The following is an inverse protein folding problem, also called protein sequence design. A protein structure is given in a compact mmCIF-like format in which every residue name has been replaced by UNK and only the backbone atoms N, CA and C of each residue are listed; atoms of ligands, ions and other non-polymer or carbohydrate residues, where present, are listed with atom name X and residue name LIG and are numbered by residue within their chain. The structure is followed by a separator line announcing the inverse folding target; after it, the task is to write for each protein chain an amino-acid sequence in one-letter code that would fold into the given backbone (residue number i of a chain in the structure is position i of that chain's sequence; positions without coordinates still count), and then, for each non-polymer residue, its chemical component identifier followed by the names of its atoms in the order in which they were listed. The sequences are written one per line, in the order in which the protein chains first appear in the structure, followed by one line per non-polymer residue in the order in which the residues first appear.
data_IF_473043233605
#
_entry.id   IF_473043233605
#
_cell.length_a   1.000
_cell.length_b   1.000
_cell.length_c   1.000
_cell.angle_alpha   90.00
_cell.angle_beta   90.00
_cell.angle_gamma   90.00
#
_symmetry.space_group_name_H-M   'P 1'
#
loop_
_entity.id
_entity.type
_entity.pdbx_description
1 polymer ?
#
# COMPACT_ATOMS: atom_id res chain seq x y z
N UNK A 1 7.91 -38.10 12.05
CA UNK A 1 8.16 -36.27 11.72
C UNK A 1 8.92 -35.44 10.75
N UNK A 2 7.42 -35.29 10.31
CA UNK A 2 7.62 -34.68 8.76
C UNK A 2 7.78 -32.99 8.71
N UNK A 3 8.35 -32.82 8.06
CA UNK A 3 9.53 -31.81 7.87
C UNK A 3 8.39 -30.71 7.36
N UNK A 4 8.22 -29.33 8.18
CA UNK A 4 7.36 -28.40 7.38
C UNK A 4 8.09 -27.84 6.30
N UNK A 5 7.26 -27.45 4.68
CA UNK A 5 8.21 -27.30 4.13
C UNK A 5 7.75 -25.52 4.34
N UNK A 6 9.14 -24.43 3.62
CA UNK A 6 9.09 -23.56 4.14
C UNK A 6 7.61 -22.91 2.98
N UNK A 7 6.81 -22.25 3.34
CA UNK A 7 6.09 -20.78 2.41
C UNK A 7 6.91 -19.99 1.97
N UNK A 8 7.19 -20.52 0.65
CA UNK A 8 7.57 -19.70 -0.09
C UNK A 8 6.72 -18.50 -0.19
N UNK A 9 7.25 -17.09 0.19
CA UNK A 9 7.23 -15.64 -0.29
C UNK A 9 6.55 -15.51 -1.07
N UNK A 10 5.32 -15.18 -1.32
CA UNK A 10 4.99 -14.49 -2.87
C UNK A 10 6.25 -13.64 -3.50
N UNK A 11 6.31 -14.43 -4.82
CA UNK A 11 7.43 -13.95 -5.38
C UNK A 11 7.42 -12.04 -5.82
N UNK A 12 7.35 -11.29 -5.51
CA UNK A 12 7.23 -9.86 -6.01
C UNK A 12 7.60 -10.17 -7.71
N UNK A 13 6.65 -10.57 -8.30
CA UNK A 13 6.35 -10.60 -9.79
C UNK A 13 5.75 -9.86 -10.79
N UNK A 14 6.75 -8.65 -11.35
CA UNK A 14 6.05 -7.73 -12.18
C UNK A 14 7.25 -6.78 -12.42
N UNK A 15 8.01 -6.44 -11.84
CA UNK A 15 9.01 -5.56 -11.61
C UNK A 15 9.96 -5.45 -11.36
N UNK A 16 11.52 -5.27 -11.49
CA UNK A 16 12.63 -5.55 -10.95
C UNK A 16 12.74 -4.61 -9.78
N UNK A 17 12.81 -5.45 -8.62
CA UNK A 17 12.60 -4.43 -7.50
C UNK A 17 13.89 -3.61 -7.42
N UNK A 18 13.58 -2.44 -7.47
CA UNK A 18 14.38 -1.33 -7.77
C UNK A 18 15.25 -1.33 -6.24
N UNK A 19 16.61 -0.99 -5.99
CA UNK A 19 16.99 -0.91 -4.63
C UNK A 19 16.47 0.86 -3.92
N UNK A 20 16.07 0.94 -2.74
CA UNK A 20 15.36 1.60 -2.32
C UNK A 20 13.89 2.01 -2.47
N UNK A 21 13.33 1.28 -3.00
CA UNK A 21 11.92 1.51 -3.56
C UNK A 21 10.66 0.52 -2.04
N UNK A 22 9.84 1.31 -2.25
CA UNK A 22 8.49 1.01 -1.31
C UNK A 22 7.91 0.54 -2.13
N UNK A 23 7.53 -1.01 -1.01
CA UNK A 23 6.58 -2.05 -1.49
C UNK A 23 5.15 -1.35 -1.65
N UNK A 24 4.47 -1.14 -2.65
CA UNK A 24 2.57 -0.97 -2.50
C UNK A 24 2.07 -2.09 -2.31
N UNK A 25 0.87 -2.29 -1.55
CA UNK A 25 0.10 -2.80 -1.37
C UNK A 25 -1.16 -2.61 -1.29
N UNK A 26 -1.96 -2.79 -2.83
CA UNK A 26 -2.94 -2.54 -3.21
C UNK A 26 -4.23 -2.70 -2.28
N UNK A 27 -5.66 -2.08 -2.07
CA UNK A 27 -6.08 -2.32 -2.18
C UNK A 27 -6.87 -3.44 -2.45
N UNK A 28 -7.90 -4.70 -2.06
CA UNK A 28 -7.71 -5.80 -2.95
C UNK A 28 -9.50 -5.38 -3.96
N UNK A 29 -10.01 -3.76 -3.41
CA UNK A 29 -11.53 -3.94 -3.85
C UNK A 29 -11.29 -3.07 -5.20
N UNK A 30 -9.97 -2.17 -4.87
CA UNK A 30 -9.89 -1.28 -5.51
C UNK A 30 -8.09 -0.92 -5.88
N UNK A 31 -7.73 -2.33 -6.58
CA UNK A 31 -6.34 -2.01 -7.06
C UNK A 31 -6.13 -0.95 -7.88
N UNK A 32 -6.42 -0.55 -8.36
CA UNK A 32 -6.49 0.75 -9.71
C UNK A 32 -5.66 1.77 -8.90
N UNK A 33 -6.06 1.51 -7.94
CA UNK A 33 -5.63 3.45 -6.60
C UNK A 33 -4.32 3.41 -6.30
N UNK A 34 -3.87 1.83 -6.38
CA UNK A 34 -2.14 2.21 -6.39
C UNK A 34 -1.39 2.75 -7.07
N UNK A 35 -1.50 2.78 -8.37
CA UNK A 35 -1.23 3.83 -8.86
C UNK A 35 -1.04 5.50 -9.23
N UNK A 36 -2.19 5.94 -9.43
CA UNK A 36 -2.20 7.37 -8.50
C UNK A 36 -1.70 7.65 -7.11
N UNK A 37 -1.52 7.00 -6.43
CA UNK A 37 -1.37 6.94 -4.98
C UNK A 37 0.05 6.70 -4.71
N UNK A 38 0.99 5.94 -5.67
CA UNK A 38 1.95 5.53 -5.72
C UNK A 38 3.19 7.06 -6.61
N UNK A 39 2.29 7.00 -7.82
CA UNK A 39 2.68 8.54 -8.17
C UNK A 39 2.90 9.44 -7.84
N UNK A 40 2.28 10.01 -6.59
CA UNK A 40 2.50 11.11 -5.81
C UNK A 40 3.47 10.96 -4.64
N UNK A 41 3.83 9.90 -4.69
CA UNK A 41 4.95 9.49 -3.65
C UNK A 41 6.29 10.42 -4.10
N UNK A 42 7.19 10.72 -3.22
CA UNK A 42 8.61 11.30 -3.65
C UNK A 42 9.18 9.97 -3.96
N UNK A 43 9.08 8.67 -3.25
CA UNK A 43 9.90 7.47 -2.78
C UNK A 43 9.34 7.26 -4.29
N UNK A 44 10.45 6.19 -4.75
CA UNK A 44 10.46 5.19 -5.57
C UNK A 44 9.75 3.90 -5.26
N UNK A 45 8.79 3.59 -6.22
CA UNK A 45 7.76 2.38 -5.55
C UNK A 45 7.70 1.44 -6.16
N UNK A 46 7.67 -0.02 -5.59
CA UNK A 46 7.41 -1.14 -6.04
C UNK A 46 5.65 -1.45 -5.99
N UNK A 47 5.03 -1.91 -7.04
CA UNK A 47 3.72 -2.92 -6.90
C UNK A 47 3.86 -4.19 -6.10
N UNK A 48 2.90 -4.66 -4.69
CA UNK A 48 3.70 -5.91 -4.03
C UNK A 48 2.17 -6.27 -4.19
N UNK A 49 2.40 -7.63 -5.18
CA UNK A 49 0.87 -8.35 -5.27
C UNK A 49 1.13 -9.46 -3.59
N UNK A 50 -0.25 -9.32 -2.92
CA UNK A 50 -0.14 -9.58 -1.81
C UNK A 50 -0.80 -8.99 -0.74
N UNK A 51 -0.82 -9.51 0.65
CA UNK A 51 -0.73 -8.53 1.71
C UNK A 51 -0.08 -7.85 2.29
N UNK A 52 -0.65 -7.06 3.17
CA UNK A 52 0.52 -6.31 4.14
C UNK A 52 1.29 -7.14 4.78
N UNK A 53 1.03 -8.31 5.65
CA UNK A 53 1.95 -8.99 6.16
C UNK A 53 2.70 -9.68 5.29
N UNK A 54 2.63 -9.93 4.16
CA UNK A 54 3.83 -10.65 2.80
C UNK A 54 4.83 -9.84 2.66
N UNK A 55 4.16 -8.67 2.31
CA UNK A 55 4.82 -7.21 2.56
C UNK A 55 6.41 -7.22 3.06
N UNK A 56 5.66 -7.05 4.52
CA UNK A 56 6.42 -6.89 5.38
C UNK A 56 7.57 -8.22 5.95
N UNK A 57 7.35 -9.36 5.61
CA UNK A 57 7.90 -10.59 5.12
C UNK A 57 8.75 -10.24 4.62
N UNK A 58 8.54 -9.84 2.87
CA UNK A 58 9.65 -9.70 1.93
C UNK A 58 10.42 -8.80 2.27
N UNK A 59 9.57 -7.53 3.00
CA UNK A 59 10.93 -6.51 2.89
C UNK A 59 11.71 -6.78 4.02
N UNK A 60 11.31 -7.19 5.14
CA UNK A 60 12.47 -8.09 5.89
C UNK A 60 14.10 -8.95 5.18
N UNK A 61 12.99 -9.62 3.97
CA UNK A 61 14.45 -10.35 3.63
C UNK A 61 15.14 -9.56 2.70
N UNK A 62 14.33 -8.52 2.31
CA UNK A 62 15.20 -7.66 1.48
C UNK A 62 15.67 -6.39 2.24
N UNK A 63 17.14 -6.47 1.68
CA UNK A 63 18.01 -5.30 3.03
C UNK A 63 17.87 -4.29 1.79
N UNK A 64 17.20 -3.91 0.19
CA UNK A 64 17.40 -2.92 -0.51
C UNK A 64 15.47 -2.54 -0.50
N UNK A 65 14.50 -3.30 0.72
CA UNK A 65 13.61 -2.32 0.64
C UNK A 65 13.58 -1.38 1.63
N UNK A 66 12.83 0.05 0.89
CA UNK A 66 13.02 1.15 2.27
C UNK A 66 11.85 0.93 2.88
N UNK A 67 10.41 0.73 2.85
CA UNK A 67 9.27 0.39 2.97
C UNK A 67 8.15 -0.19 2.46
N UNK A 68 7.01 0.25 3.02
CA UNK A 68 5.75 -0.13 2.90
C UNK A 68 4.60 0.39 2.96
N UNK A 69 4.05 0.66 1.61
CA UNK A 69 2.63 1.73 2.09
C UNK A 69 1.19 0.71 1.79
N UNK A 70 0.91 0.70 2.58
CA UNK A 70 -0.75 -0.70 2.20
C UNK A 70 -1.48 1.10 1.76
N UNK A 71 -2.66 0.79 1.18
CA UNK A 71 -4.22 1.37 0.53
C UNK A 71 -4.77 0.32 0.96
N UNK A 72 -6.09 1.41 1.68
CA UNK A 72 -7.34 0.78 1.80
C UNK A 72 -8.01 1.97 1.96
N UNK A 73 -9.19 1.06 0.82
CA UNK A 73 -10.13 2.10 0.55
C UNK A 73 -11.64 1.17 1.01
N UNK A 74 -12.22 2.34 1.89
CA UNK A 74 -13.71 1.14 2.22
C UNK A 74 -15.05 2.16 2.21
N UNK A 75 -15.56 1.40 1.00
CA UNK A 75 -16.43 2.53 0.55
C UNK A 75 -17.99 2.03 0.59
N UNK A 76 -18.08 1.05 1.32
CA UNK A 76 -19.19 0.18 1.58
C UNK A 76 -19.64 0.06 3.25
N UNK A 77 -19.51 0.80 3.96
CA UNK A 77 -19.66 0.84 5.33
C UNK A 77 -20.06 2.37 5.79
N UNK A 78 -20.67 2.24 6.87
CA UNK A 78 -21.49 3.40 7.26
C UNK A 78 -20.69 4.84 7.63
N UNK A 79 -19.17 4.38 7.45
CA UNK A 79 -18.60 5.27 7.69
C UNK A 79 -17.23 5.01 6.65
N UNK A 80 -17.82 5.60 5.41
CA UNK A 80 -16.62 5.80 4.01
C UNK A 80 -15.53 6.35 4.87
N UNK A 81 -14.37 5.87 4.34
CA UNK A 81 -12.67 6.09 4.51
C UNK A 81 -11.57 5.76 3.38
N UNK A 82 -10.84 6.83 3.33
CA UNK A 82 -9.84 5.96 2.75
C UNK A 82 -8.42 6.63 3.28
N UNK A 83 -7.63 5.48 3.17
CA UNK A 83 -6.35 5.10 4.62
C UNK A 83 -4.83 4.81 3.75
N UNK A 84 -3.55 5.63 3.62
CA UNK A 84 -2.49 5.29 3.16
C UNK A 84 -1.57 5.27 4.22
N UNK A 85 -1.09 4.01 5.06
CA UNK A 85 -0.26 4.08 5.91
C UNK A 85 0.98 3.61 5.38
N UNK A 86 2.61 4.03 5.51
CA UNK A 86 3.44 3.80 5.60
C UNK A 86 4.39 3.32 6.77
N UNK A 87 5.02 2.34 6.58
CA UNK A 87 5.92 1.43 7.37
C UNK A 87 6.91 1.61 7.11
N UNK A 88 7.90 1.10 8.20
CA UNK A 88 9.13 0.79 8.21
C UNK A 88 9.93 -1.17 7.42
N UNK A 89 10.33 -1.43 6.90
CA UNK A 89 10.06 -2.91 6.59
C UNK A 89 10.24 -4.18 7.50
N UNK A 90 10.42 -3.14 8.96
CA UNK A 90 10.44 -4.18 9.87
C UNK A 90 8.76 -4.14 10.44
N UNK A 91 8.36 -3.60 10.50
CA UNK A 91 6.96 -3.50 10.25
C UNK A 91 7.00 -2.11 11.71
N UNK A 92 5.82 -1.69 11.66
CA UNK A 92 5.64 0.01 12.34
C UNK A 92 5.50 0.84 11.43
N UNK A 93 4.32 1.31 12.12
CA UNK A 93 3.94 2.96 11.29
C UNK A 93 4.91 3.88 11.42
N UNK A 94 5.14 4.93 10.25
CA UNK A 94 5.54 5.91 10.27
C UNK A 94 4.94 7.08 10.33
N UNK A 95 3.67 7.06 9.08
CA UNK A 95 2.46 7.97 9.56
C UNK A 95 1.56 7.10 8.63
N UNK A 96 0.75 8.05 8.83
CA UNK A 96 -0.69 7.45 8.18
C UNK A 96 -1.30 8.66 7.91
N UNK A 97 -2.06 8.86 6.51
CA UNK A 97 -3.02 9.50 5.67
C UNK A 97 -4.31 9.14 5.88
N UNK A 98 -5.27 10.12 6.57
CA UNK A 98 -7.33 9.58 6.34
C UNK A 98 -7.66 10.78 5.17
N UNK A 99 -8.31 10.47 4.72
CA UNK A 99 -9.84 10.80 3.92
C UNK A 99 -11.09 9.91 4.63
N UNK A 100 -12.20 11.29 5.00
CA UNK A 100 -13.15 10.68 5.26
C UNK A 100 -14.61 11.39 4.89
N UNK A 101 -15.31 11.21 3.99
CA UNK A 101 -16.52 11.54 3.41
C UNK A 101 -17.73 11.00 3.80
N UNK A 102 -18.81 11.53 4.14
CA UNK A 102 -19.90 10.50 3.82
C UNK A 102 -21.04 11.77 2.55
N UNK A 103 -20.42 11.32 1.44
CA UNK A 103 -20.73 12.27 0.53
C UNK A 103 -22.03 11.23 -0.41
N UNK A 104 -22.36 10.12 -0.20
CA UNK A 104 -23.67 9.42 -0.84
C UNK A 104 -23.22 9.31 -2.35
N UNK A 105 -23.50 8.06 -2.93
CA UNK A 105 -22.87 7.80 -4.46
C UNK A 105 -22.43 6.65 -4.63
N UNK A 106 -21.98 5.57 -5.50
CA UNK A 106 -21.41 4.60 -5.91
C UNK A 106 -20.22 4.15 -5.14
N UNK A 107 -20.29 3.43 -4.86
CA UNK A 107 -18.76 2.89 -4.41
C UNK A 107 -17.15 3.11 -4.62
N UNK A 108 -17.39 3.15 -5.94
CA UNK A 108 -16.51 3.57 -7.25
C UNK A 108 -16.08 4.80 -7.21
N UNK A 109 -17.18 5.81 -7.42
CA UNK A 109 -16.70 7.07 -7.18
C UNK A 109 -16.65 7.78 -6.03
N UNK A 110 -16.46 6.76 -4.37
CA UNK A 110 -16.15 7.46 -3.64
C UNK A 110 -14.79 7.09 -3.12
N UNK A 111 -13.87 5.81 -3.95
CA UNK A 111 -13.00 5.31 -4.08
C UNK A 111 -11.89 6.24 -4.54
N UNK A 112 -12.85 6.83 -5.96
CA UNK A 112 -12.00 8.11 -6.99
C UNK A 112 -11.49 9.20 -5.88
N UNK A 113 -12.99 9.58 -5.25
CA UNK A 113 -12.49 11.01 -4.27
C UNK A 113 -11.55 10.37 -3.02
N UNK A 114 -11.76 9.38 -2.51
CA UNK A 114 -10.41 8.93 -1.68
C UNK A 114 -9.02 9.00 -2.38
N UNK A 115 -8.91 8.47 -3.20
CA UNK A 115 -7.42 8.19 -4.15
C UNK A 115 -6.90 9.94 -4.61
N UNK A 116 -8.07 10.69 -5.05
CA UNK A 116 -7.48 11.85 -5.42
C UNK A 116 -7.40 12.76 -3.38
N UNK A 117 -8.27 12.66 -2.81
CA UNK A 117 -7.97 13.22 -1.67
C UNK A 117 -6.26 12.54 -0.71
N UNK A 118 -6.39 11.32 -0.76
CA UNK A 118 -5.11 10.91 -0.53
C UNK A 118 -3.58 11.41 -1.44
N UNK A 119 -3.76 11.33 -2.61
CA UNK A 119 -2.77 11.86 -3.21
C UNK A 119 -2.49 13.01 -3.12
N UNK A 120 -2.98 13.75 -2.66
CA UNK A 120 -2.46 15.46 -2.52
C UNK A 120 -2.43 15.03 -1.34
N UNK A 121 -2.47 14.72 -0.63
CA UNK A 121 -2.00 14.84 1.40
C UNK A 121 -0.37 13.80 1.20
N UNK A 122 -0.40 12.75 0.36
CA UNK A 122 0.80 11.77 0.45
C UNK A 122 1.68 12.37 -0.64
N UNK A 123 1.60 13.67 -1.66
CA UNK A 123 2.52 14.23 -2.47
C UNK A 123 3.52 14.73 -2.05
N UNK A 124 4.64 14.26 -2.07
CA UNK A 124 5.98 15.03 -1.90
C UNK A 124 6.32 14.70 -0.81
N UNK A 125 5.41 13.34 -0.35
CA UNK A 125 5.89 12.19 1.40
C UNK A 125 7.21 11.23 0.98
N UNK A 126 7.83 11.58 1.64
CA UNK A 126 8.68 10.13 1.63
C UNK A 126 8.45 8.85 2.50
N UNK A 127 8.40 7.85 2.29
CA UNK A 127 8.25 6.79 3.00
C UNK A 127 10.13 6.31 2.88
N UNK A 128 9.97 5.83 4.26
CA UNK A 128 11.69 5.48 4.46
C UNK A 128 11.91 4.36 3.20
#
# INVERSE_FOLDING_TARGET
MNSGVPAAAPAAQGNPLSAGSVLVVSDPNHPWASGPLSASLASPTTLFEGSLSQAITAARQQPNISGILEISLVTDSAFESGRVTCYRPGGGSVWVEKVMFNIGGGAERIARRFADGLAKKIAGKTCP
#
